data_IF_179718505903
#
_entry.id   IF_179718505903
#
_cell.length_a   1.000
_cell.length_b   1.000
_cell.length_c   1.000
_cell.angle_alpha   90.00
_cell.angle_beta   90.00
_cell.angle_gamma   90.00
#
_symmetry.space_group_name_H-M   'P 1'
#
loop_
_entity.id
_entity.type
_entity.pdbx_description
1 polymer ?
#
# COMPACT_ATOMS: atom_id res chain seq x y z
N UNK A 1 10.93 -7.21 26.99
CA UNK A 1 11.60 -5.90 25.72
C UNK A 1 11.56 -4.90 26.33
N UNK A 2 12.58 -3.60 25.87
CA UNK A 2 11.90 -2.39 26.50
C UNK A 2 11.26 -1.76 25.54
N UNK A 3 10.55 -0.86 26.38
CA UNK A 3 8.89 -0.09 25.05
C UNK A 3 9.48 0.84 23.88
N UNK A 4 10.92 1.09 23.93
CA UNK A 4 11.62 1.89 22.76
C UNK A 4 12.20 0.66 21.53
N UNK A 5 11.86 -0.65 22.37
CA UNK A 5 12.37 -1.86 21.37
C UNK A 5 10.97 -2.35 20.32
N UNK A 6 9.84 -1.52 20.70
CA UNK A 6 8.43 -1.86 20.52
C UNK A 6 7.89 -0.58 19.14
N UNK A 7 8.31 0.29 19.93
CA UNK A 7 8.18 1.42 19.23
C UNK A 7 9.12 1.49 17.55
N UNK A 8 10.42 1.20 17.95
CA UNK A 8 11.09 0.55 16.73
C UNK A 8 10.72 -0.50 15.49
N UNK A 9 10.07 -1.21 16.08
CA UNK A 9 9.41 -2.07 15.53
C UNK A 9 8.03 -2.46 14.68
N UNK A 10 7.13 -1.08 15.39
CA UNK A 10 5.73 -0.62 14.95
C UNK A 10 6.63 0.23 13.54
N UNK A 11 7.66 0.84 13.22
CA UNK A 11 8.01 1.46 12.03
C UNK A 11 7.70 0.72 10.80
N UNK A 12 7.92 1.31 9.81
CA UNK A 12 7.86 0.96 8.54
C UNK A 12 9.43 0.59 8.05
N UNK A 13 9.32 -0.90 7.86
CA UNK A 13 10.67 -1.10 7.54
C UNK A 13 11.18 -1.15 6.57
N UNK A 14 12.26 -0.68 6.06
CA UNK A 14 12.55 -0.68 4.35
C UNK A 14 13.38 -1.77 3.80
N UNK A 15 12.84 -2.66 2.78
CA UNK A 15 13.36 -3.64 2.66
C UNK A 15 13.79 -3.74 0.79
N UNK A 16 14.92 -4.41 0.68
CA UNK A 16 15.73 -4.09 -0.60
C UNK A 16 15.10 -5.43 -1.50
N UNK A 17 13.86 -4.89 -2.19
CA UNK A 17 13.18 -6.06 -3.33
C UNK A 17 13.95 -6.25 -4.24
N UNK A 18 14.62 -5.61 -4.86
CA UNK A 18 15.23 -6.05 -6.40
C UNK A 18 16.36 -6.74 -5.67
N UNK A 19 16.90 -6.26 -4.58
CA UNK A 19 18.16 -7.57 -4.28
C UNK A 19 17.67 -8.58 -3.81
N UNK A 20 16.21 -8.67 -4.23
CA UNK A 20 15.71 -10.56 -4.11
C UNK A 20 15.35 -11.02 -4.82
N UNK A 21 16.83 -11.35 -5.77
CA UNK A 21 17.18 -11.83 -7.19
C UNK A 21 16.67 -13.24 -7.36
N UNK A 22 16.80 -14.09 -6.19
CA UNK A 22 16.24 -15.43 -6.35
C UNK A 22 17.04 -15.81 -4.79
N UNK A 23 16.61 -17.33 -4.24
CA UNK A 23 16.53 -18.21 -3.20
C UNK A 23 18.66 -17.87 -2.61
N UNK A 24 19.49 -17.95 -3.17
CA UNK A 24 21.08 -17.62 -3.34
C UNK A 24 20.72 -16.53 -2.03
N UNK A 25 20.40 -15.61 -2.23
CA UNK A 25 20.42 -14.15 -1.59
C UNK A 25 20.46 -14.36 0.09
N UNK A 26 18.72 -15.63 0.24
CA UNK A 26 18.31 -15.68 1.77
C UNK A 26 19.14 -16.89 2.24
N UNK A 27 20.57 -17.15 1.84
CA UNK A 27 21.31 -18.36 1.88
C UNK A 27 22.12 -17.93 3.57
N UNK A 28 22.40 -18.54 4.34
CA UNK A 28 23.30 -18.26 5.99
C UNK A 28 24.44 -17.55 5.61
N UNK A 29 24.73 -16.23 6.22
CA UNK A 29 26.07 -15.71 6.16
C UNK A 29 25.79 -14.71 5.19
N UNK A 30 25.00 -14.59 4.24
CA UNK A 30 24.79 -13.44 2.87
C UNK A 30 24.55 -12.12 4.08
N UNK A 31 25.37 -10.99 3.84
CA UNK A 31 25.64 -10.00 4.86
C UNK A 31 24.27 -9.03 5.02
N UNK A 32 24.03 -8.05 5.46
CA UNK A 32 22.84 -6.71 5.19
C UNK A 32 23.13 -6.43 3.95
N UNK A 33 22.11 -5.75 2.73
CA UNK A 33 22.53 -5.26 1.80
C UNK A 33 23.43 -3.88 1.92
N UNK A 34 23.94 -3.32 1.22
CA UNK A 34 24.53 -1.58 1.26
C UNK A 34 22.79 -1.07 1.25
N UNK A 35 23.17 0.21 1.47
CA UNK A 35 22.38 1.30 1.72
C UNK A 35 21.78 1.57 -0.04
N UNK A 36 22.36 1.18 -1.21
CA UNK A 36 22.25 1.55 -2.35
C UNK A 36 20.91 0.65 -2.64
N UNK A 37 21.33 -1.03 -2.09
CA UNK A 37 20.32 -2.11 -2.89
C UNK A 37 18.96 -1.46 -2.26
N UNK A 38 18.93 -0.53 -1.15
CA UNK A 38 17.35 -0.28 -0.11
C UNK A 38 17.06 0.86 -1.32
N UNK A 39 16.37 0.50 -2.53
CA UNK A 39 15.97 1.56 -3.24
C UNK A 39 14.25 1.26 -3.23
N UNK A 40 13.59 2.54 -3.60
CA UNK A 40 12.09 2.05 -3.90
C UNK A 40 11.51 1.89 -5.13
N UNK A 41 11.32 0.78 -5.20
CA UNK A 41 10.78 0.52 -7.07
C UNK A 41 10.00 1.23 -7.58
N UNK A 42 8.51 1.38 -6.59
CA UNK A 42 7.78 1.77 -7.63
C UNK A 42 8.09 4.12 -7.62
N UNK A 43 8.90 4.34 -6.85
CA UNK A 43 9.17 5.42 -6.79
C UNK A 43 10.45 6.04 -7.42
N UNK A 44 11.39 5.19 -7.52
CA UNK A 44 12.41 5.17 -7.75
C UNK A 44 13.30 6.25 -6.74
N UNK A 45 12.81 5.94 -5.54
CA UNK A 45 13.68 7.08 -4.19
C UNK A 45 14.79 6.02 -4.11
N UNK A 46 15.70 6.64 -2.95
CA UNK A 46 17.07 6.10 -2.81
C UNK A 46 16.34 5.68 -1.21
N UNK A 47 16.80 4.88 -0.57
CA UNK A 47 16.41 5.18 1.17
C UNK A 47 17.43 6.40 1.93
N UNK A 48 16.76 6.52 2.86
CA UNK A 48 17.46 7.64 3.30
C UNK A 48 18.48 7.14 4.51
N UNK A 49 19.39 8.09 4.85
CA UNK A 49 20.22 7.41 5.92
C UNK A 49 19.58 7.02 6.83
N UNK A 50 18.53 8.13 7.56
CA UNK A 50 17.98 7.94 8.84
C UNK A 50 17.38 6.23 8.85
N UNK A 51 16.32 6.17 7.55
CA UNK A 51 15.93 4.63 7.35
C UNK A 51 16.88 3.98 7.60
N UNK A 52 18.11 3.79 7.06
CA UNK A 52 19.03 2.52 7.00
C UNK A 52 19.72 2.49 8.19
N UNK A 53 19.81 3.63 9.59
CA UNK A 53 20.13 3.62 10.29
C UNK A 53 19.70 2.64 11.19
N UNK A 54 18.09 2.59 10.91
CA UNK A 54 16.75 2.54 11.53
C UNK A 54 17.36 0.36 11.73
N UNK A 55 17.67 0.39 10.36
CA UNK A 55 17.96 -1.40 10.16
C UNK A 55 18.87 -1.46 10.76
N UNK A 56 20.26 -0.66 10.63
CA UNK A 56 21.30 -0.96 11.59
C UNK A 56 21.27 -1.19 13.20
N UNK A 57 19.90 -0.11 13.74
CA UNK A 57 20.24 -0.51 15.20
C UNK A 57 18.93 -1.75 15.74
N UNK A 58 18.18 -2.10 14.84
CA UNK A 58 17.38 -3.52 14.45
C UNK A 58 18.51 -4.59 14.31
N UNK A 59 19.56 -4.53 13.32
CA UNK A 59 20.00 -5.78 13.88
C UNK A 59 21.33 -5.85 14.64
N UNK A 60 21.48 -4.74 15.11
CA UNK A 60 22.63 -4.94 16.68
C UNK A 60 21.48 -5.13 17.57
N UNK A 61 20.20 -4.91 17.40
CA UNK A 61 19.44 -5.18 19.04
C UNK A 61 19.25 -6.50 19.29
N UNK A 62 18.20 -7.04 17.86
CA UNK A 62 18.27 -8.37 17.63
C UNK A 62 19.07 -9.13 17.35
N UNK A 63 20.69 -9.15 17.17
CA UNK A 63 21.50 -9.79 17.02
C UNK A 63 21.45 -10.12 15.79
N UNK A 64 20.96 -9.64 14.91
CA UNK A 64 20.76 -10.13 13.55
C UNK A 64 22.25 -10.25 12.65
N UNK A 65 22.57 -11.47 11.89
CA UNK A 65 24.03 -12.07 11.77
C UNK A 65 23.94 -12.16 10.04
N UNK A 66 22.86 -12.17 9.42
CA UNK A 66 22.68 -12.41 7.92
C UNK A 66 21.47 -11.84 7.74
N UNK A 67 21.50 -11.59 6.20
CA UNK A 67 20.17 -10.83 5.36
C UNK A 67 19.21 -11.61 5.71
N UNK A 68 19.25 -13.27 5.95
CA UNK A 68 18.14 -14.44 5.87
C UNK A 68 17.53 -13.79 7.29
N UNK A 69 18.09 -13.28 8.65
CA UNK A 69 17.27 -13.30 9.81
C UNK A 69 16.75 -12.21 9.18
N UNK A 70 17.54 -11.37 8.87
CA UNK A 70 16.79 -9.76 8.68
C UNK A 70 15.37 -10.39 7.64
N UNK A 71 15.27 -11.07 6.87
CA UNK A 71 14.33 -11.40 6.20
C UNK A 71 13.14 -11.78 7.38
N UNK A 72 13.42 -12.65 7.49
CA UNK A 72 12.27 -13.48 8.00
C UNK A 72 11.77 -12.47 9.22
N UNK A 73 12.52 -11.79 10.12
CA UNK A 73 11.37 -10.66 11.42
C UNK A 73 11.55 -9.83 10.07
N UNK A 74 11.40 -9.48 9.35
CA UNK A 74 10.50 -8.43 8.55
C UNK A 74 9.03 -9.13 8.59
N UNK A 75 9.64 -10.10 7.57
CA UNK A 75 8.30 -11.01 7.25
C UNK A 75 7.12 -11.16 8.42
N UNK A 76 8.00 -11.68 9.41
CA UNK A 76 7.12 -12.10 10.60
C UNK A 76 6.36 -10.75 11.64
N UNK A 77 7.08 -9.45 10.97
CA UNK A 77 6.35 -8.00 11.59
C UNK A 77 5.34 -7.65 10.46
N UNK A 78 5.71 -7.36 9.03
CA UNK A 78 4.57 -7.51 8.33
C UNK A 78 3.10 -8.31 8.38
N UNK A 79 3.30 -9.50 8.91
CA UNK A 79 2.23 -10.45 8.45
C UNK A 79 1.50 -10.16 10.11
N UNK A 80 2.57 -9.37 11.32
CA UNK A 80 1.41 -9.39 12.72
C UNK A 80 1.25 -8.10 12.54
N UNK A 81 2.01 -7.29 11.75
CA UNK A 81 1.29 -5.39 11.34
C UNK A 81 -0.10 -5.87 10.99
N UNK A 82 -0.41 -6.81 9.94
CA UNK A 82 -1.13 -6.79 9.17
C UNK A 82 -2.55 -7.17 10.19
N UNK A 83 -2.16 -8.43 10.98
CA UNK A 83 -3.11 -9.07 12.05
C UNK A 83 -3.54 -7.62 12.61
N UNK A 84 -2.72 -6.97 13.21
CA UNK A 84 -3.46 -6.09 13.89
C UNK A 84 -4.42 -5.07 13.50
N UNK A 85 -4.05 -4.53 12.08
CA UNK A 85 -5.26 -3.76 12.02
C UNK A 85 -6.48 -4.52 10.96
N UNK A 86 -5.89 -5.86 11.07
CA UNK A 86 -7.19 -6.69 10.43
C UNK A 86 -7.89 -6.92 11.76
N UNK A 87 -7.66 -7.03 13.28
CA UNK A 87 -8.29 -7.17 14.13
C UNK A 87 -9.19 -5.74 14.43
N UNK A 88 -8.53 -4.77 14.04
CA UNK A 88 -8.69 -3.34 14.71
C UNK A 88 -10.11 -3.17 13.02
N UNK A 89 -10.11 -3.83 12.03
CA UNK A 89 -10.81 -3.61 10.84
C UNK A 89 -12.31 -4.39 11.45
N UNK A 90 -11.99 -5.49 11.73
CA UNK A 90 -13.07 -6.18 12.55
C UNK A 90 -14.18 -6.06 13.26
N UNK A 91 -12.99 -4.94 14.43
CA UNK A 91 -13.92 -4.60 15.90
C UNK A 91 -14.31 -3.44 15.13
N UNK A 92 -14.08 -2.16 14.32
CA UNK A 92 -14.63 -1.32 14.47
C UNK A 92 -15.86 -1.55 13.00
N UNK A 93 -15.84 -2.39 12.39
CA UNK A 93 -17.21 -2.83 11.47
C UNK A 93 -17.87 -3.24 12.36
N UNK A 94 -17.99 -4.45 13.16
CA UNK A 94 -18.57 -4.96 14.01
C UNK A 94 -19.78 -3.83 14.76
N UNK A 95 -18.80 -3.20 15.15
CA UNK A 95 -19.28 -1.35 15.91
C UNK A 95 -20.19 -0.54 15.27
N UNK A 96 -20.02 -0.90 13.66
CA UNK A 96 -20.33 0.26 12.84
C UNK A 96 -21.74 -0.09 12.64
N UNK A 97 -21.29 -1.54 11.82
CA UNK A 97 -22.49 -2.16 11.30
C UNK A 97 -22.81 -3.26 11.35
N UNK A 98 -22.86 -3.47 12.64
CA UNK A 98 -23.10 -4.91 13.42
C UNK A 98 -22.35 -6.33 12.53
N UNK A 99 -22.06 -5.85 11.47
CA UNK A 99 -21.23 -7.08 10.81
C UNK A 99 -20.05 -7.33 10.74
N UNK A 100 -19.79 -8.95 10.92
CA UNK A 100 -17.86 -9.72 10.82
C UNK A 100 -17.55 -9.02 9.38
N UNK A 101 -16.49 -8.66 8.83
CA UNK A 101 -15.68 -8.83 7.61
C UNK A 101 -15.68 -10.02 7.57
N UNK A 102 -14.72 -10.46 8.16
CA UNK A 102 -14.33 -12.06 7.97
C UNK A 102 -15.07 -12.79 7.32
N UNK A 103 -16.88 -12.66 7.44
CA UNK A 103 -17.47 -14.01 6.48
C UNK A 103 -17.43 -13.77 5.11
N UNK A 104 -17.17 -12.23 4.76
CA UNK A 104 -16.91 -11.74 3.30
C UNK A 104 -15.76 -12.27 2.82
N UNK A 105 -15.33 -12.06 1.37
CA UNK A 105 -14.66 -12.29 1.02
C UNK A 105 -13.37 -10.71 0.19
N UNK A 106 -14.16 -10.17 0.46
CA UNK A 106 -14.08 -8.84 -0.19
C UNK A 106 -14.16 -7.52 0.20
N UNK A 107 -13.69 -6.00 0.87
CA UNK A 107 -14.26 -5.33 1.60
C UNK A 107 -15.48 -4.40 0.40
N UNK A 108 -15.57 -4.73 -0.73
CA UNK A 108 -16.61 -4.38 -1.61
C UNK A 108 -17.62 -5.36 -0.90
N UNK A 109 -17.60 -6.26 -0.64
CA UNK A 109 -18.77 -7.42 -0.45
C UNK A 109 -19.13 -7.58 0.75
N UNK A 110 -18.39 -6.34 1.70
CA UNK A 110 -18.46 -6.01 2.82
C UNK A 110 -19.54 -4.81 2.96
N UNK A 111 -18.59 -3.71 1.79
CA UNK A 111 -19.64 -2.84 1.57
C UNK A 111 -20.94 -2.68 1.37
N UNK A 112 -20.97 -3.66 0.45
CA UNK A 112 -22.78 -3.81 0.05
C UNK A 112 -23.73 -4.63 0.79
N UNK A 113 -23.03 -5.36 1.85
CA UNK A 113 -23.95 -6.00 2.58
C UNK A 113 -24.04 -5.37 3.64
N UNK A 114 -23.50 -4.10 3.68
CA UNK A 114 -23.50 -3.44 4.73
C UNK A 114 -24.57 -2.43 4.40
N UNK A 115 -24.54 -2.13 3.37
CA UNK A 115 -25.59 -1.08 2.86
C UNK A 115 -26.43 -1.69 2.89
N UNK A 116 -26.93 -3.04 2.42
CA UNK A 116 -28.10 -3.61 2.34
C UNK A 116 -28.65 -3.89 3.71
N UNK A 117 -27.74 -3.92 4.64
CA UNK A 117 -28.14 -4.34 6.30
C UNK A 117 -28.79 -3.12 6.81
N UNK A 118 -28.04 -2.07 6.44
CA UNK A 118 -28.44 -0.82 7.49
C UNK A 118 -29.62 -0.26 6.77
N UNK A 119 -29.85 0.20 5.29
CA UNK A 119 -30.85 0.47 4.68
C UNK A 119 -32.14 -0.17 4.33
N UNK A 120 -31.99 -1.52 4.13
CA UNK A 120 -33.01 -2.21 4.44
C UNK A 120 -33.70 -2.44 3.14
N UNK A 121 -32.69 -2.00 2.01
CA UNK A 121 -33.11 -1.94 0.16
C UNK A 121 -33.21 -3.52 0.11
N UNK A 122 -34.39 -3.50 -0.89
CA UNK A 122 -34.47 -4.91 -1.69
C UNK A 122 -34.33 -4.68 -3.36
N UNK A 123 -33.27 -5.49 -3.16
CA UNK A 123 -32.25 -4.75 -4.10
C UNK A 123 -32.58 -5.74 -5.31
N UNK A 124 -33.07 -5.81 -6.37
CA UNK A 124 -33.66 -7.66 -7.43
C UNK A 124 -32.44 -7.19 -8.73
N UNK A 125 -32.26 -8.52 -9.07
CA UNK A 125 -31.17 -8.47 -10.27
C UNK A 125 -32.09 -8.42 -11.81
N UNK A 126 -31.26 -7.34 -12.35
CA UNK A 126 -31.48 -7.08 -13.49
C UNK A 126 -31.69 -8.50 -14.55
N UNK A 127 -32.55 -8.54 -15.15
CA UNK A 127 -33.31 -9.83 -15.68
C UNK A 127 -33.05 -10.05 -17.50
N UNK A 128 -33.46 -8.94 -17.65
CA UNK A 128 -33.50 -8.06 -19.20
C UNK A 128 -31.66 -7.76 -19.42
N UNK A 129 -31.20 -8.44 -20.88
CA UNK A 129 -30.19 -8.14 -21.72
C UNK A 129 -30.21 -6.69 -22.30
N UNK A 130 -31.11 -6.05 -22.37
CA UNK A 130 -30.95 -4.83 -22.83
C UNK A 130 -31.41 -4.09 -21.57
N UNK A 131 -31.80 -3.98 -20.36
CA UNK A 131 -31.69 -3.44 -19.30
C UNK A 131 -30.41 -3.46 -18.99
N UNK A 132 -29.57 -4.50 -18.46
CA UNK A 132 -28.03 -4.35 -18.26
C UNK A 132 -27.02 -3.86 -19.48
N UNK A 133 -27.55 -4.07 -20.49
CA UNK A 133 -26.72 -3.37 -21.80
C UNK A 133 -26.86 -1.35 -21.53
N UNK A 134 -27.88 -0.89 -21.41
CA UNK A 134 -28.19 0.38 -21.03
C UNK A 134 -27.18 0.59 -20.09
N UNK A 135 -27.78 0.17 -19.03
CA UNK A 135 -26.86 0.19 -17.71
C UNK A 135 -25.11 0.13 -17.55
N UNK A 136 -24.90 -0.69 -18.36
CA UNK A 136 -23.32 -0.66 -18.74
C UNK A 136 -22.84 0.67 -19.79
N UNK A 137 -23.77 0.52 -20.15
CA UNK A 137 -23.38 1.74 -21.93
C UNK A 137 -23.84 3.12 -21.04
N UNK A 138 -23.92 3.31 -20.14
CA UNK A 138 -24.51 4.69 -19.03
C UNK A 138 -23.17 4.59 -17.61
N UNK A 139 -22.13 3.69 -17.66
CA UNK A 139 -21.23 3.77 -16.65
C UNK A 139 -20.02 4.48 -17.17
N UNK A 140 -19.96 5.59 -16.12
CA UNK A 140 -19.10 6.35 -16.60
C UNK A 140 -17.83 6.69 -15.04
N UNK A 141 -16.46 6.29 -15.39
CA UNK A 141 -15.61 6.32 -14.60
C UNK A 141 -15.67 8.13 -14.04
N UNK A 142 -14.74 8.02 -13.14
CA UNK A 142 -14.38 9.53 -12.64
C UNK A 142 -13.87 10.60 -13.63
N UNK A 143 -13.99 11.39 -13.74
CA UNK A 143 -13.35 12.54 -14.87
C UNK A 143 -12.28 13.06 -14.67
N UNK A 144 -11.52 12.04 -15.17
CA UNK A 144 -9.56 12.52 -15.21
C UNK A 144 -9.35 13.09 -16.49
N UNK A 145 -8.85 14.58 -16.10
CA UNK A 145 -8.43 15.66 -17.25
C UNK A 145 -7.30 16.18 -16.78
N UNK A 146 -6.03 15.90 -18.06
CA UNK A 146 -4.88 16.78 -17.77
C UNK A 146 -5.14 17.67 -18.90
N UNK A 147 -5.34 18.79 -18.68
CA UNK A 147 -5.46 20.22 -19.28
C UNK A 147 -4.25 20.77 -20.09
N UNK A 148 -3.71 21.04 -21.24
CA UNK A 148 -2.34 21.82 -21.25
C UNK A 148 -2.42 23.01 -20.98
N UNK A 149 -1.96 23.84 -19.93
CA UNK A 149 -2.15 25.70 -19.70
C UNK A 149 -1.78 25.57 -21.28
N UNK A 150 -2.59 26.64 -22.32
CA UNK A 150 -2.03 26.96 -23.50
C UNK A 150 -1.81 28.44 -22.63
N UNK A 151 -0.92 29.17 -22.41
CA UNK A 151 -0.51 30.30 -22.27
C UNK A 151 0.44 30.96 -23.66
N UNK A 152 -1.19 31.76 -24.42
CA UNK A 152 -0.57 32.68 -24.76
C UNK A 152 0.12 34.11 -24.47
N UNK A 153 1.21 34.65 -24.20
CA UNK A 153 1.24 36.05 -24.21
C UNK A 153 1.68 36.45 -25.55
N UNK A 154 0.79 37.30 -25.48
CA UNK A 154 0.86 38.39 -26.72
C UNK A 154 1.31 39.50 -26.06
N UNK A 155 2.44 39.81 -25.88
CA UNK A 155 3.19 40.72 -26.01
C UNK A 155 4.10 40.91 -26.89
N UNK A 156 3.70 41.98 -27.79
CA UNK A 156 5.02 42.33 -29.25
C UNK A 156 6.46 42.56 -28.58
N UNK A 157 7.01 42.81 -27.75
CA UNK A 157 8.58 43.24 -27.27
C UNK A 157 8.99 41.87 -26.87
N UNK A 158 8.23 40.71 -26.78
CA UNK A 158 9.33 39.36 -26.54
C UNK A 158 9.38 38.64 -27.43
N UNK A 159 10.88 38.56 -27.93
CA UNK A 159 11.36 38.09 -28.95
C UNK A 159 11.24 37.02 -29.51
N UNK A 160 10.67 35.88 -28.45
CA UNK A 160 10.84 34.89 -28.48
C UNK A 160 9.74 33.96 -28.05
N UNK A 161 8.80 33.11 -29.44
CA UNK A 161 7.37 32.62 -28.96
C UNK A 161 8.04 31.05 -28.33
N UNK A 162 7.93 30.96 -27.12
CA UNK A 162 7.80 29.59 -26.40
C UNK A 162 6.61 29.22 -26.51
N UNK A 163 6.31 27.96 -27.37
CA UNK A 163 5.39 27.06 -27.45
C UNK A 163 5.92 25.98 -26.82
N UNK A 164 5.40 25.87 -25.47
CA UNK A 164 5.21 24.78 -24.25
C UNK A 164 3.86 23.66 -25.18
#
# INVERSE_FOLDING_TARGET
MSNDSIDLLLKKLPKPYTFLSGPNVLKDGVPIPEIQEFHKDMTHEECSQEDYEIILKICSLFQIKDFCMYTKLYTILDSALLGIVYMNFIQNSFKSYGIDPSYLCTASGFAWQAFLYTTGADIHYIRDKKMIDLVREGIRGGVSMAAKKIVCANNEKTPFNFNA
#
